data_IF_492585437691
#
_entry.id   IF_492585437691
#
_cell.length_a   1.000
_cell.length_b   1.000
_cell.length_c   1.000
_cell.angle_alpha   90.00
_cell.angle_beta   90.00
_cell.angle_gamma   90.00
#
_symmetry.space_group_name_H-M   'P 1'
#
loop_
_entity.id
_entity.type
_entity.pdbx_description
1 polymer ?
#
# COMPACT_ATOMS: atom_id res chain seq x y z
N UNK A 1 25.66 7.15 7.65
CA UNK A 1 25.43 7.18 6.79
C UNK A 1 24.09 7.59 6.40
N UNK A 2 23.99 8.04 5.34
CA UNK A 2 22.45 8.67 4.77
C UNK A 2 22.34 7.77 3.49
N UNK A 3 20.42 7.52 3.50
CA UNK A 3 20.16 6.80 2.37
C UNK A 3 19.43 7.55 1.74
N UNK A 4 19.39 6.90 0.26
CA UNK A 4 18.76 7.62 -0.51
C UNK A 4 17.52 7.06 -1.23
N UNK A 5 16.56 7.53 -1.11
CA UNK A 5 15.23 6.78 -1.10
C UNK A 5 14.55 7.44 -2.11
N UNK A 6 13.75 6.09 -2.40
CA UNK A 6 12.58 6.62 -3.64
C UNK A 6 11.39 6.11 -3.27
N UNK A 7 9.98 6.85 -3.81
CA UNK A 7 8.87 6.48 -3.99
C UNK A 7 8.24 6.23 -5.05
N UNK A 8 7.94 4.61 -5.31
CA UNK A 8 7.36 4.58 -6.58
C UNK A 8 5.49 4.51 -6.67
N UNK A 9 5.78 5.39 -7.39
CA UNK A 9 3.98 5.32 -7.13
C UNK A 9 3.07 7.27 -6.31
N UNK A 10 4.15 7.82 -6.38
CA UNK A 10 4.50 9.13 -5.40
C UNK A 10 3.16 9.63 -5.73
N UNK A 11 2.46 10.00 -6.50
CA UNK A 11 1.03 10.61 -6.63
C UNK A 11 0.15 10.24 -6.40
N UNK A 12 -0.21 8.74 -5.83
CA UNK A 12 -0.94 8.32 -5.37
C UNK A 12 -1.54 8.62 -4.32
N UNK A 13 -2.91 7.95 -3.44
CA UNK A 13 -3.01 7.91 -1.96
C UNK A 13 -1.95 7.86 -0.77
N UNK A 14 -1.39 6.65 -1.11
CA UNK A 14 -0.44 5.72 -0.12
C UNK A 14 0.77 6.51 -0.54
N UNK A 15 1.23 7.36 -1.82
CA UNK A 15 2.39 8.05 -2.13
C UNK A 15 2.29 9.24 -1.05
N UNK A 16 1.28 9.90 -1.23
CA UNK A 16 1.22 11.29 -0.17
C UNK A 16 1.28 10.93 1.54
N UNK A 17 0.54 9.57 1.55
CA UNK A 17 1.09 9.09 2.96
C UNK A 17 2.93 8.84 3.19
N UNK A 18 3.16 8.31 2.18
CA UNK A 18 4.55 7.78 2.66
C UNK A 18 5.34 9.35 2.69
N UNK A 19 5.20 10.48 2.23
CA UNK A 19 5.54 11.76 1.85
C UNK A 19 5.68 11.97 3.36
N UNK A 20 4.44 12.27 4.08
CA UNK A 20 4.06 12.89 5.22
C UNK A 20 4.69 12.10 6.55
N UNK A 21 4.71 10.76 6.49
CA UNK A 21 5.11 10.16 7.25
C UNK A 21 7.17 10.68 7.23
N UNK A 22 7.06 10.29 6.39
CA UNK A 22 9.21 10.63 6.30
C UNK A 22 9.69 11.64 6.77
N UNK A 23 8.75 12.55 6.36
CA UNK A 23 8.73 14.27 6.65
C UNK A 23 8.47 14.05 8.55
N UNK A 24 7.75 13.71 8.86
CA UNK A 24 7.49 13.03 10.45
C UNK A 24 8.43 12.26 11.27
N UNK A 25 8.81 11.21 10.85
CA UNK A 25 9.85 10.51 11.20
C UNK A 25 11.05 11.38 11.02
N UNK A 26 11.39 12.50 10.47
CA UNK A 26 12.70 12.83 9.51
C UNK A 26 13.72 11.70 9.60
N UNK A 27 13.49 10.63 8.80
CA UNK A 27 14.21 9.53 8.13
C UNK A 27 15.59 10.23 7.51
N UNK A 28 16.72 10.01 8.07
CA UNK A 28 17.83 10.60 7.96
C UNK A 28 18.31 10.02 6.54
N UNK A 29 17.97 11.03 5.06
CA UNK A 29 18.35 10.68 4.07
C UNK A 29 18.56 11.79 3.26
N UNK A 30 19.72 11.38 2.30
CA UNK A 30 20.45 12.39 1.65
C UNK A 30 20.03 12.88 0.08
N UNK A 31 18.37 12.21 -0.09
CA UNK A 31 17.72 12.01 -1.26
C UNK A 31 16.57 11.26 -1.33
N UNK A 32 15.94 11.93 -2.04
CA UNK A 32 14.61 11.50 -2.33
C UNK A 32 13.74 11.68 -3.81
N UNK A 33 13.44 10.63 -4.22
CA UNK A 33 12.87 10.52 -5.43
C UNK A 33 11.93 10.26 -5.89
N UNK A 34 10.95 11.17 -5.91
CA UNK A 34 9.40 10.77 -6.61
C UNK A 34 9.37 9.91 -7.70
N UNK A 35 8.71 8.93 -8.16
CA UNK A 35 8.72 8.08 -9.22
C UNK A 35 7.39 7.75 -9.41
N UNK A 36 6.45 8.23 -11.12
CA UNK A 36 4.80 7.66 -10.89
C UNK A 36 5.03 7.68 -12.49
N UNK A 37 3.72 7.26 -12.81
CA UNK A 37 3.47 7.39 -14.78
C UNK A 37 4.07 8.82 -15.43
N UNK A 38 4.62 8.17 -16.69
CA UNK A 38 4.50 9.74 -17.28
C UNK A 38 3.52 10.88 -17.64
N UNK A 39 2.32 10.41 -17.48
CA UNK A 39 1.14 11.61 -17.10
C UNK A 39 1.14 12.24 -15.91
N UNK A 40 2.46 11.93 -14.99
CA UNK A 40 2.60 12.50 -13.43
C UNK A 40 4.17 13.30 -14.21
N UNK A 41 4.52 12.86 -14.89
CA UNK A 41 6.49 13.64 -14.67
C UNK A 41 5.82 15.13 -15.10
N UNK A 42 6.69 15.77 -14.63
CA UNK A 42 6.96 17.11 -14.39
C UNK A 42 6.10 18.10 -13.22
N UNK A 43 5.07 16.93 -12.90
CA UNK A 43 4.23 17.88 -11.35
C UNK A 43 5.17 17.50 -10.04
N UNK A 44 5.08 18.85 -9.10
CA UNK A 44 5.60 18.86 -8.14
C UNK A 44 5.19 18.21 -7.24
N UNK A 45 5.94 17.85 -6.07
CA UNK A 45 5.31 17.12 -4.60
C UNK A 45 6.02 18.10 -3.08
N UNK A 46 5.52 18.71 -2.30
CA UNK A 46 5.98 19.20 -1.43
C UNK A 46 6.69 18.60 -0.05
N UNK A 47 7.79 18.87 0.06
CA UNK A 47 8.52 17.73 1.19
C UNK A 47 9.98 18.39 1.74
N UNK A 48 9.04 18.60 3.60
CA UNK A 48 10.54 19.50 3.89
C UNK A 48 10.29 20.97 3.54
N UNK A 49 9.57 21.92 3.04
CA UNK A 49 9.25 23.51 2.92
C UNK A 49 9.84 23.35 1.05
N UNK A 50 10.44 22.39 0.55
CA UNK A 50 10.81 21.95 -0.91
C UNK A 50 9.63 21.32 -1.34
N UNK A 51 9.66 22.33 -3.14
CA UNK A 51 8.83 21.54 -4.20
C UNK A 51 10.26 20.39 -5.00
N UNK A 52 9.91 19.20 -4.53
CA UNK A 52 10.37 18.00 -5.62
C UNK A 52 9.62 18.00 -6.85
N UNK A 53 10.24 17.70 -7.92
CA UNK A 53 9.75 17.20 -8.88
C UNK A 53 9.56 15.57 -9.00
N UNK A 54 8.57 15.56 -9.52
CA UNK A 54 7.73 14.29 -10.34
C UNK A 54 8.94 13.79 -10.92
N UNK A 55 9.49 12.49 -11.46
CA UNK A 55 9.78 11.87 -12.51
C UNK A 55 9.28 10.80 -13.05
N UNK A 56 9.78 10.79 -14.09
CA UNK A 56 9.12 9.03 -14.58
C UNK A 56 9.28 8.10 -14.38
N UNK A 57 8.75 6.86 -13.99
CA UNK A 57 9.15 5.77 -13.77
C UNK A 57 9.86 5.08 -15.22
N UNK A 58 10.66 4.55 -15.04
CA UNK A 58 11.50 3.71 -16.04
C UNK A 58 12.56 2.00 -15.26
N UNK A 59 12.55 1.95 -16.16
CA UNK A 59 13.53 0.32 -15.41
C UNK A 59 15.03 1.18 -14.84
N UNK A 60 15.42 2.24 -15.60
CA UNK A 60 16.53 3.14 -15.18
C UNK A 60 16.56 4.35 -13.99
N UNK A 61 15.24 4.83 -13.37
CA UNK A 61 15.03 5.08 -12.49
C UNK A 61 15.75 5.27 -11.35
N UNK A 62 16.30 3.40 -11.31
CA UNK A 62 16.41 2.86 -9.54
C UNK A 62 18.23 3.57 -9.56
N UNK A 63 18.34 3.74 -10.76
CA UNK A 63 20.24 3.92 -10.01
C UNK A 63 20.51 4.89 -9.04
N UNK A 64 21.69 4.39 -8.38
CA UNK A 64 22.25 4.97 -7.24
C UNK A 64 20.82 4.68 -5.85
N UNK A 65 19.94 4.21 -6.03
CA UNK A 65 18.80 4.22 -4.89
C UNK A 65 19.18 3.20 -3.68
N UNK A 66 19.40 3.48 -2.69
CA UNK A 66 19.68 2.24 -1.53
C UNK A 66 18.04 1.47 -1.35
N UNK A 67 17.25 2.40 -1.05
CA UNK A 67 15.19 1.84 -0.59
C UNK A 67 14.47 2.56 -1.53
N UNK A 68 13.39 1.43 -2.09
CA UNK A 68 12.06 2.09 -2.77
C UNK A 68 11.52 1.75 -1.79
N UNK A 69 10.32 2.88 -1.39
CA UNK A 69 9.02 2.23 -0.91
C UNK A 69 8.00 2.30 -2.32
N UNK A 70 7.56 1.01 -2.31
CA UNK A 70 6.46 0.88 -3.21
C UNK A 70 5.13 1.25 -3.52
N UNK A 71 4.11 1.88 -4.05
CA UNK A 71 2.70 1.59 -3.84
C UNK A 71 2.06 1.69 -5.24
N UNK A 72 2.90 1.38 -6.27
CA UNK A 72 2.09 1.74 -7.67
C UNK A 72 0.81 0.69 -8.23
N UNK A 73 0.65 -0.43 -7.21
CA UNK A 73 -0.35 -1.03 -7.93
C UNK A 73 0.33 -2.61 -8.45
N UNK A 74 0.01 -3.56 -8.23
CA UNK A 74 0.42 -4.74 -8.44
C UNK A 74 1.10 -5.04 -9.40
N UNK A 75 0.69 -5.13 -10.69
CA UNK A 75 1.55 -4.85 -12.02
C UNK A 75 2.39 -3.86 -12.49
N UNK A 76 2.60 -2.98 -11.37
CA UNK A 76 3.82 -1.69 -11.53
C UNK A 76 4.82 -2.78 -10.64
N UNK A 77 4.44 -3.46 -9.37
CA UNK A 77 5.83 -4.05 -8.34
C UNK A 77 6.08 -5.22 -9.48
N UNK A 78 5.36 -5.67 -9.79
CA UNK A 78 5.75 -6.75 -11.15
C UNK A 78 7.19 -6.54 -11.72
N UNK A 79 6.96 -5.39 -12.78
CA UNK A 79 7.76 -5.07 -13.86
C UNK A 79 8.93 -4.49 -13.18
N UNK A 80 9.13 -3.44 -12.19
CA UNK A 80 9.26 -2.34 -11.86
C UNK A 80 10.52 -2.76 -10.54
N UNK A 81 10.03 -3.66 -9.21
CA UNK A 81 10.97 -4.30 -8.85
C UNK A 81 11.93 -4.73 -9.06
N UNK A 82 11.93 -6.08 -9.66
CA UNK A 82 12.89 -6.47 -9.68
C UNK A 82 13.88 -5.79 -10.73
N UNK A 83 13.64 -4.31 -11.49
CA UNK A 83 14.52 -3.57 -11.85
C UNK A 83 15.66 -2.76 -10.70
N UNK A 84 14.85 -2.71 -9.41
CA UNK A 84 15.05 -1.85 -8.26
C UNK A 84 16.39 -2.92 -7.54
N UNK A 85 15.58 -3.96 -7.67
CA UNK A 85 16.63 -4.65 -7.33
C UNK A 85 17.84 -4.98 -7.66
N UNK A 86 18.12 -4.88 -8.87
CA UNK A 86 18.91 -5.33 -10.28
C UNK A 86 19.92 -4.30 -9.87
N UNK A 87 19.64 -2.59 -9.78
CA UNK A 87 19.94 -1.91 -9.58
C UNK A 87 21.00 -1.41 -7.97
N UNK A 88 20.87 -2.55 -7.13
CA UNK A 88 20.87 -2.66 -5.74
C UNK A 88 19.93 -2.41 -4.97
N UNK A 89 19.21 -1.65 -4.80
CA UNK A 89 18.04 -1.10 -3.87
C UNK A 89 17.33 -2.01 -3.46
N UNK A 90 17.01 -2.30 -1.89
CA UNK A 90 16.02 -3.02 -1.26
C UNK A 90 14.68 -2.32 -1.69
N UNK A 91 13.61 -2.94 -1.70
CA UNK A 91 12.22 -2.73 -2.25
C UNK A 91 11.13 -2.72 -1.24
N UNK A 92 10.73 -2.07 -0.18
CA UNK A 92 9.97 -2.18 0.30
C UNK A 92 8.33 -1.99 -0.65
N UNK A 93 7.65 -2.88 -0.44
CA UNK A 93 6.32 -3.09 -0.98
C UNK A 93 5.35 -3.53 -0.76
N UNK A 94 4.41 -2.31 -0.88
CA UNK A 94 3.03 -2.28 0.08
C UNK A 94 2.08 -3.29 -0.92
N UNK A 95 2.21 -3.73 -2.58
CA UNK A 95 0.88 -3.83 -3.15
C UNK A 95 0.82 -5.37 -2.61
N UNK A 96 0.06 -6.56 -3.46
CA UNK A 96 -0.60 -7.90 -3.21
C UNK A 96 0.81 -8.76 -3.70
N UNK A 97 1.45 -8.48 -4.89
CA UNK A 97 1.99 -8.90 -5.73
C UNK A 97 3.22 -10.12 -5.64
N UNK A 98 3.58 -9.48 -4.20
CA UNK A 98 4.77 -10.06 -3.42
C UNK A 98 4.46 -11.19 -2.09
N UNK A 99 3.21 -10.71 -1.60
CA UNK A 99 3.08 -11.23 -0.18
C UNK A 99 3.32 -12.60 -0.38
N UNK A 100 3.05 -13.50 -1.33
CA UNK A 100 2.78 -15.26 -1.03
C UNK A 100 4.18 -15.87 -1.78
N UNK A 101 5.64 -14.96 -2.60
CA UNK A 101 6.36 -15.14 -3.13
C UNK A 101 7.61 -15.57 -1.96
N UNK A 102 7.81 -17.12 -2.03
CA UNK A 102 8.22 -17.95 -0.95
C UNK A 102 9.53 -17.45 -0.44
N UNK A 103 10.27 -16.35 -1.49
CA UNK A 103 11.55 -15.59 -1.39
C UNK A 103 11.41 -14.50 -0.80
N UNK A 104 10.28 -14.16 -0.59
CA UNK A 104 10.04 -12.75 -0.07
C UNK A 104 9.03 -12.47 1.20
N UNK A 105 9.96 -12.08 2.10
CA UNK A 105 9.39 -12.32 3.92
C UNK A 105 8.13 -11.05 3.61
N UNK A 106 6.87 -11.22 4.04
CA UNK A 106 6.03 -10.97 4.64
C UNK A 106 6.17 -10.29 5.86
N UNK A 107 6.44 -8.68 6.21
CA UNK A 107 7.02 -8.33 7.74
C UNK A 107 6.08 -7.46 8.20
N UNK A 108 5.83 -7.92 9.38
CA UNK A 108 4.96 -6.51 10.40
C UNK A 108 6.36 -5.92 11.70
N UNK A 109 6.97 -5.08 11.55
CA UNK A 109 8.06 -5.09 12.50
C UNK A 109 8.09 -5.29 14.15
N UNK A 110 6.60 -4.98 14.76
CA UNK A 110 5.82 -5.50 16.13
C UNK A 110 6.44 -7.21 16.13
N UNK A 111 6.17 -7.68 15.34
CA UNK A 111 5.90 -9.21 14.96
C UNK A 111 7.01 -10.43 14.79
N UNK A 112 7.32 -10.08 13.48
CA UNK A 112 8.54 -10.33 13.00
C UNK A 112 9.67 -9.73 12.00
N UNK A 113 10.28 -9.17 12.92
CA UNK A 113 11.35 -8.31 12.47
C UNK A 113 12.71 -8.52 11.75
N UNK A 114 12.57 -9.76 12.55
CA UNK A 114 14.23 -10.74 12.12
C UNK A 114 13.83 -11.27 10.64
N UNK A 115 12.65 -11.21 9.95
CA UNK A 115 12.39 -11.44 8.32
C UNK A 115 12.88 -10.90 7.57
N UNK A 116 13.19 -9.27 8.09
CA UNK A 116 13.75 -8.56 7.16
C UNK A 116 15.00 -9.18 6.49
N UNK A 117 15.75 -9.62 7.49
CA UNK A 117 17.28 -10.17 7.35
C UNK A 117 17.11 -10.96 6.11
N UNK A 118 16.18 -11.82 5.86
CA UNK A 118 16.00 -13.05 4.67
C UNK A 118 15.82 -12.27 3.29
N UNK A 119 15.24 -11.00 3.63
CA UNK A 119 15.13 -10.67 1.94
C UNK A 119 16.06 -10.68 0.79
N UNK A 120 15.77 -11.08 -0.19
CA UNK A 120 16.52 -11.23 -1.83
C UNK A 120 16.78 -10.14 -2.34
N UNK A 121 16.15 -8.70 -1.85
CA UNK A 121 16.19 -7.26 -2.46
C UNK A 121 14.55 -6.88 -2.15
N UNK A 122 13.82 -7.86 -1.92
CA UNK A 122 12.27 -7.50 -1.48
C UNK A 122 11.28 -7.54 0.02
N UNK A 123 11.26 -6.72 0.39
CA UNK A 123 9.94 -7.08 1.74
C UNK A 123 8.42 -6.93 0.96
N UNK A 124 7.68 -7.73 1.44
CA UNK A 124 6.41 -7.34 0.96
C UNK A 124 5.70 -6.48 2.29
N UNK A 125 5.29 -5.74 2.17
CA UNK A 125 4.21 -5.21 3.29
C UNK A 125 2.69 -6.01 3.26
N UNK A 126 2.08 -6.35 4.57
CA UNK A 126 1.09 -6.93 4.52
C UNK A 126 -0.62 -5.98 3.93
N UNK A 127 -1.47 -6.82 4.02
CA UNK A 127 -2.86 -6.02 3.59
C UNK A 127 -2.84 -5.13 4.80
N UNK A 128 -3.61 -4.20 4.36
CA UNK A 128 -3.84 -3.17 5.94
C UNK A 128 -4.69 -3.28 6.90
N UNK A 129 -6.03 -4.68 6.61
CA UNK A 129 -6.57 -5.29 7.40
C UNK A 129 -5.87 -6.38 8.23
N UNK A 130 -4.99 -7.18 7.53
CA UNK A 130 -4.16 -8.26 8.31
C UNK A 130 -3.65 -7.40 9.30
N UNK A 131 -2.32 -6.18 8.91
CA UNK A 131 -1.98 -5.33 10.19
C UNK A 131 -2.43 -4.85 11.07
N UNK A 132 -3.50 -4.12 10.86
CA UNK A 132 -4.62 -3.94 12.04
C UNK A 132 -4.79 -4.85 12.80
N UNK A 133 -5.40 -6.04 12.26
CA UNK A 133 -5.61 -7.41 12.74
C UNK A 133 -4.60 -8.40 14.09
N UNK A 134 -3.58 -8.35 13.36
CA UNK A 134 -2.44 -9.56 13.61
C UNK A 134 -1.91 -7.92 15.03
N UNK A 135 -1.81 -6.97 14.75
CA UNK A 135 -1.15 -6.03 15.89
C UNK A 135 -1.64 -6.12 16.86
N UNK A 136 -3.43 -6.40 16.67
CA UNK A 136 -4.23 -6.01 18.47
C UNK A 136 -3.66 -8.15 19.26
N UNK A 137 -4.00 -8.61 18.13
CA UNK A 137 -3.76 -10.01 18.31
C UNK A 137 -2.57 -10.82 18.70
N UNK A 138 -1.46 -10.21 18.00
CA UNK A 138 -0.02 -10.66 18.53
C UNK A 138 0.39 -10.78 19.90
N UNK A 139 -0.18 -9.69 21.16
CA UNK A 139 0.16 -10.50 22.47
C UNK A 139 -0.79 -11.61 22.82
N UNK A 140 -1.76 -11.74 22.21
CA UNK A 140 -2.33 -12.62 22.68
C UNK A 140 -2.39 -13.94 22.41
N UNK A 141 -2.15 -13.80 21.08
CA UNK A 141 -1.38 -15.50 20.82
C UNK A 141 0.12 -15.33 21.31
N UNK A 142 0.86 -14.55 21.82
CA UNK A 142 1.82 -15.31 21.96
C UNK A 142 1.97 -15.99 23.71
N UNK A 143 0.51 -15.37 24.19
CA UNK A 143 0.67 -15.74 25.45
C UNK A 143 -0.61 -16.79 25.40
N UNK A 144 -1.44 -17.13 24.97
CA UNK A 144 -2.73 -18.01 24.89
C UNK A 144 -2.73 -18.60 23.76
N UNK A 145 -1.76 -18.34 22.65
CA UNK A 145 -2.07 -19.60 21.47
C UNK A 145 -3.08 -19.54 20.58
N UNK A 146 -3.98 -18.25 19.92
CA UNK A 146 -5.29 -18.09 19.31
C UNK A 146 -5.02 -19.47 18.32
N UNK A 147 -6.44 -20.07 18.30
CA UNK A 147 -6.32 -21.00 17.54
C UNK A 147 -7.82 -20.93 16.05
N UNK A 148 -8.05 -19.86 16.42
CA UNK A 148 -9.32 -19.62 15.52
C UNK A 148 -9.47 -17.39 15.63
N UNK A 149 -9.91 -16.96 14.64
CA UNK A 149 -10.15 -15.90 14.80
C UNK A 149 -11.37 -15.68 13.69
N UNK A 150 -12.41 -15.00 13.81
CA UNK A 150 -13.61 -14.58 13.45
C UNK A 150 -13.39 -13.10 13.23
N UNK A 151 -13.47 -12.46 11.78
CA UNK A 151 -13.35 -10.80 11.75
C UNK A 151 -14.78 -10.15 10.84
N UNK A 152 -15.44 -9.61 11.46
CA UNK A 152 -15.96 -8.85 10.36
C UNK A 152 -15.28 -7.58 10.24
N UNK A 153 -14.44 -7.17 9.13
CA UNK A 153 -14.06 -5.73 8.97
C UNK A 153 -15.41 -4.72 8.55
N UNK A 154 -15.38 -3.28 8.72
CA UNK A 154 -15.61 -2.14 8.43
C UNK A 154 -14.76 -1.62 7.76
N UNK A 155 -14.42 -1.60 6.21
CA UNK A 155 -13.70 -1.38 5.63
C UNK A 155 -14.22 0.15 5.07
N UNK A 156 -13.03 1.33 5.24
CA UNK A 156 -13.29 2.95 4.58
C UNK A 156 -12.91 2.91 3.30
N UNK A 157 -13.54 3.86 2.58
CA UNK A 157 -13.37 4.24 1.12
C UNK A 157 -11.50 4.33 0.45
N UNK A 158 -10.77 4.14 1.76
CA UNK A 158 -9.59 4.87 1.55
C UNK A 158 -8.44 3.94 0.91
N UNK A 159 -8.86 2.52 1.28
CA UNK A 159 -8.95 1.42 1.42
C UNK A 159 -8.79 1.36 -0.30
N UNK A 160 -9.84 1.70 -1.25
CA UNK A 160 -10.10 1.76 -2.87
C UNK A 160 -9.34 2.95 -3.16
N UNK A 161 -8.68 3.52 -2.31
CA UNK A 161 -7.46 4.80 -3.45
C UNK A 161 -8.62 6.41 -3.19
N UNK A 162 -7.71 7.32 -3.34
CA UNK A 162 -8.09 8.65 -3.45
C UNK A 162 -9.65 8.82 -4.43
N UNK A 163 -9.81 8.20 -5.53
CA UNK A 163 -10.72 8.42 -6.47
C UNK A 163 -12.01 7.58 -5.78
N UNK A 164 -12.38 6.79 -5.11
CA UNK A 164 -13.40 6.59 -4.17
C UNK A 164 -13.71 7.29 -3.03
N UNK A 165 -12.69 7.49 -2.95
CA UNK A 165 -12.79 8.44 -1.21
C UNK A 165 -13.65 9.98 -1.94
N UNK A 166 -12.81 10.35 -2.80
CA UNK A 166 -13.58 11.29 -3.44
C UNK A 166 -15.48 11.03 -3.67
N UNK A 167 -15.46 9.55 -4.56
CA UNK A 167 -16.58 9.66 -5.13
C UNK A 167 -17.90 8.99 -3.81
N UNK A 168 -16.87 8.63 -2.82
CA UNK A 168 -17.98 8.75 -1.70
C UNK A 168 -18.53 10.20 -1.01
N UNK A 169 -17.54 11.03 -0.96
CA UNK A 169 -17.76 12.55 0.06
C UNK A 169 -19.25 13.09 -1.65
N UNK A 170 -19.10 13.20 -2.61
CA UNK A 170 -19.96 13.78 -3.72
C UNK A 170 -21.08 12.84 -3.40
N UNK A 171 -21.18 11.53 -3.87
CA UNK A 171 -22.11 10.90 -3.69
C UNK A 171 -23.13 10.80 -2.25
N UNK A 172 -22.26 11.68 -0.81
CA UNK A 172 -22.94 11.80 -0.15
C UNK A 172 -23.53 12.97 0.20
N UNK A 173 -22.79 14.16 -0.59
CA UNK A 173 -23.16 15.29 -0.77
C UNK A 173 -24.45 15.55 -2.04
N UNK A 174 -24.37 14.98 -2.91
CA UNK A 174 -25.69 14.51 -4.01
C UNK A 174 -26.99 14.32 -3.20
N UNK A 175 -26.78 12.74 -2.49
CA UNK A 175 -28.08 12.53 -1.37
C UNK A 175 -28.16 13.54 -0.53
N UNK A 176 -27.69 13.93 0.30
CA UNK A 176 -27.97 15.12 1.09
C UNK A 176 -28.89 16.09 0.13
N UNK A 177 -28.80 16.59 -0.89
CA UNK A 177 -29.18 17.15 -2.21
C UNK A 177 -30.23 16.59 -2.50
N UNK A 178 -30.85 15.70 -2.74
CA UNK A 178 -31.76 14.83 -3.37
C UNK A 178 -31.23 15.49 -4.24
N UNK A 179 -30.17 15.03 -5.25
CA UNK A 179 -29.87 15.09 -6.93
C UNK A 179 -29.17 13.21 -7.29
N UNK A 180 -29.40 13.09 -8.56
CA UNK A 180 -29.22 11.73 -8.76
C UNK A 180 -27.27 11.90 -8.73
N UNK A 181 -27.03 10.79 -8.36
CA UNK A 181 -25.59 10.89 -8.40
C UNK A 181 -25.26 9.35 -9.54
N UNK A 182 -24.26 9.00 -10.12
CA UNK A 182 -23.93 7.86 -10.70
C UNK A 182 -22.55 7.46 -10.06
N UNK A 183 -21.87 6.55 -9.47
CA UNK A 183 -21.02 6.03 -9.28
C UNK A 183 -19.95 5.62 -10.24
N UNK A 184 -19.09 6.36 -10.80
CA UNK A 184 -18.18 5.77 -11.95
C UNK A 184 -17.08 4.98 -11.30
N UNK A 185 -16.88 4.74 -9.62
CA UNK A 185 -15.66 3.67 -9.57
C UNK A 185 -16.45 2.66 -9.07
N UNK A 186 -16.90 3.02 -7.92
CA UNK A 186 -18.04 2.00 -7.13
C UNK A 186 -19.37 1.38 -7.74
N UNK A 187 -18.89 0.22 -7.95
CA UNK A 187 -20.45 -0.63 -8.40
C UNK A 187 -21.93 -0.42 -7.94
N UNK A 188 -21.69 -0.20 -6.57
CA UNK A 188 -23.36 0.41 -5.76
C UNK A 188 -22.71 1.09 -5.24
N UNK A 189 -23.80 1.77 -4.47
CA UNK A 189 -23.79 3.09 -3.71
C UNK A 189 -23.46 2.83 -2.92
N UNK A 190 -22.07 3.78 -2.49
CA UNK A 190 -21.37 3.64 -0.89
C UNK A 190 -22.28 4.56 -0.05
N UNK A 191 -22.68 5.78 -0.12
CA UNK A 191 -23.14 6.32 0.95
C UNK A 191 -24.36 5.93 1.81
N UNK A 192 -24.15 6.14 2.66
CA UNK A 192 -25.46 5.34 3.77
C UNK A 192 -25.74 4.11 3.59
N UNK A 193 -24.61 3.42 2.97
CA UNK A 193 -24.66 1.58 2.72
C UNK A 193 -23.28 1.38 3.22
N UNK A 194 -23.74 -0.17 3.54
CA UNK A 194 -22.84 -1.05 3.14
C UNK A 194 -22.83 -2.02 2.10
N UNK A 195 -21.90 -2.70 1.82
CA UNK A 195 -21.28 -3.33 0.66
C UNK A 195 -20.43 -4.36 1.12
N UNK A 196 -20.78 -5.53 0.99
CA UNK A 196 -20.02 -6.83 1.17
C UNK A 196 -18.53 -6.63 1.19
N UNK A 197 -18.29 -6.76 -0.06
CA UNK A 197 -16.90 -5.82 -0.60
C UNK A 197 -16.60 -5.71 -1.94
N UNK A 198 -15.54 -4.99 -2.81
CA UNK A 198 -15.74 -4.84 -4.25
C UNK A 198 -14.44 -5.88 -4.71
N UNK A 199 -13.68 -6.50 -4.09
CA UNK A 199 -12.85 -7.59 -4.92
C UNK A 199 -13.52 -8.63 -5.23
N UNK A 200 -12.74 -9.47 -6.37
CA UNK A 200 -13.07 -10.55 -6.52
C UNK A 200 -13.56 -11.40 -5.82
N UNK A 201 -14.99 -12.74 -6.18
CA UNK A 201 -15.09 -13.56 -5.52
C UNK A 201 -14.31 -14.65 -5.80
N UNK A 202 -14.29 -15.70 -4.93
CA UNK A 202 -12.88 -16.58 -4.78
C UNK A 202 -14.40 -18.24 -5.83
N UNK A 203 -13.68 -19.15 -5.85
CA UNK A 203 -14.62 -20.45 -5.86
C UNK A 203 -15.23 -20.94 -4.89
N UNK A 204 -14.84 -20.27 -3.38
CA UNK A 204 -15.02 -20.93 -1.95
C UNK A 204 -15.50 -20.25 -1.60
N UNK A 205 -16.68 -18.96 -2.19
CA UNK A 205 -17.46 -18.36 -1.88
C UNK A 205 -16.78 -16.84 -0.57
N UNK A 206 -15.79 -16.73 -0.75
CA UNK A 206 -14.91 -15.85 0.01
C UNK A 206 -14.30 -14.89 -1.29
N UNK A 207 -14.44 -13.72 -1.18
CA UNK A 207 -13.62 -12.46 -1.60
C UNK A 207 -12.56 -12.74 -1.35
N UNK A 208 -11.40 -12.27 -2.50
CA UNK A 208 -9.98 -12.13 -2.17
C UNK A 208 -9.76 -11.18 -1.16
N UNK A 209 -10.68 -10.20 -0.39
CA UNK A 209 -9.93 -9.45 0.67
C UNK A 209 -9.68 -10.35 1.91
N UNK A 210 -11.02 -11.54 2.35
CA UNK A 210 -10.97 -12.20 3.16
C UNK A 210 -10.17 -13.53 3.21
N UNK A 211 -9.51 -13.99 1.91
CA UNK A 211 -8.45 -14.53 1.77
C UNK A 211 -6.99 -13.90 2.22
N UNK A 212 -6.74 -12.98 1.56
CA UNK A 212 -5.74 -12.14 2.42
C UNK A 212 -5.39 -12.23 3.53
N UNK A 213 -6.08 -11.61 4.35
CA UNK A 213 -6.43 -12.42 5.75
C UNK A 213 -5.92 -13.18 6.57
N UNK A 214 -6.46 -14.40 6.09
CA UNK A 214 -6.01 -15.84 5.98
C UNK A 214 -4.91 -16.42 5.70
N UNK A 215 -4.02 -15.90 4.64
CA UNK A 215 -3.03 -16.56 3.94
C UNK A 215 -1.79 -15.49 4.73
N UNK A 216 -2.22 -14.23 4.99
CA UNK A 216 -1.14 -13.46 5.39
C UNK A 216 -0.57 -13.62 6.90
N UNK A 217 -2.09 -14.07 7.38
CA UNK A 217 -1.95 -14.08 8.82
C UNK A 217 -1.09 -15.99 9.46
N UNK A 218 -1.35 -16.94 8.33
CA UNK A 218 -1.03 -17.79 8.50
C UNK A 218 0.35 -18.42 8.64
#
# INVERSE_FOLDING_TARGET
MSIRVAIMGATGAVGQEFLSILEERNLPMSELRLLASARSAGKTMRFKGEDLPVQELTHDSFKGLDLVLASAGGKISRDFAPSAVKAGAVVVDNTSYFRMHEDVPLVIPEINPEDIAKHKGIIANPNCSTIIMCLALWPLHKRYRAKRVVAATYQASSGAGAVAMHELEEETRAKLENRPFQNPVTPHPYAFNLSPHNSPMTDNGYCEEEIKMVKETS
#
